data_IF_497220542484
#
_entry.id   IF_497220542484
#
_cell.length_a   1.000
_cell.length_b   1.000
_cell.length_c   1.000
_cell.angle_alpha   90.00
_cell.angle_beta   90.00
_cell.angle_gamma   90.00
#
_symmetry.space_group_name_H-M   'P 1'
#
loop_
_entity.id
_entity.type
_entity.pdbx_description
1 polymer ?
#
# COMPACT_ATOMS: atom_id res chain seq x y z
N UNK A 1 21.20 56.18 5.59
CA UNK A 1 21.38 55.69 7.85
C UNK A 1 20.23 54.37 6.97
N UNK A 2 20.92 53.21 7.48
CA UNK A 2 19.61 51.83 7.05
C UNK A 2 18.69 51.80 8.27
N UNK A 3 17.96 51.74 7.66
CA UNK A 3 16.67 51.75 9.00
C UNK A 3 16.92 50.18 8.50
N UNK A 4 16.98 50.07 10.33
CA UNK A 4 16.33 48.57 11.14
C UNK A 4 15.17 48.18 10.40
N UNK A 5 15.40 47.34 9.39
CA UNK A 5 14.14 46.83 8.94
C UNK A 5 13.83 46.02 10.35
N UNK A 6 12.81 46.37 11.16
CA UNK A 6 12.38 45.17 12.06
C UNK A 6 11.61 44.43 11.53
N UNK A 7 12.59 43.14 11.92
CA UNK A 7 12.10 41.66 11.33
C UNK A 7 10.72 41.20 12.20
N UNK A 8 9.73 40.66 11.51
CA UNK A 8 8.41 40.45 11.35
C UNK A 8 8.92 38.82 12.00
N UNK A 9 8.96 38.53 13.12
CA UNK A 9 9.45 37.14 13.09
C UNK A 9 7.41 36.56 13.20
N UNK A 10 6.68 37.17 13.31
CA UNK A 10 5.08 36.18 12.66
C UNK A 10 5.16 35.82 11.49
N UNK A 11 6.04 36.77 10.61
CA UNK A 11 6.25 36.56 9.20
C UNK A 11 7.00 35.08 8.80
N UNK A 12 8.48 35.63 9.38
CA UNK A 12 9.16 34.50 9.47
C UNK A 12 9.14 33.22 9.69
N UNK A 13 8.26 32.61 11.45
CA UNK A 13 7.40 31.75 11.75
C UNK A 13 6.90 30.67 10.40
N UNK A 14 5.75 31.94 9.93
CA UNK A 14 5.00 31.87 8.88
C UNK A 14 5.35 31.22 7.73
N UNK A 15 7.06 31.38 7.13
CA UNK A 15 7.57 31.17 6.20
C UNK A 15 8.19 29.76 6.62
N UNK A 16 8.51 29.49 7.81
CA UNK A 16 9.49 28.23 8.46
C UNK A 16 8.06 27.19 8.58
N UNK A 17 7.03 27.71 8.79
CA UNK A 17 5.87 26.46 8.95
C UNK A 17 5.49 26.02 7.45
N UNK A 18 5.75 27.27 6.43
CA UNK A 18 5.39 26.40 5.11
C UNK A 18 6.30 25.53 4.26
N UNK A 19 7.41 26.22 4.63
CA UNK A 19 9.07 25.52 4.32
C UNK A 19 8.62 23.97 4.42
N UNK A 20 8.25 23.63 5.81
CA UNK A 20 8.38 22.43 6.81
C UNK A 20 7.54 21.59 6.38
N UNK A 21 6.08 22.21 5.80
CA UNK A 21 4.88 21.48 5.50
C UNK A 21 5.74 20.68 4.24
N UNK A 22 6.11 22.06 3.03
CA UNK A 22 6.40 21.44 2.20
C UNK A 22 7.36 20.39 1.90
N UNK A 23 7.93 20.57 2.36
CA UNK A 23 9.32 19.18 2.65
C UNK A 23 8.40 17.86 2.86
N UNK A 24 7.98 18.19 4.11
CA UNK A 24 7.20 16.63 4.37
C UNK A 24 6.18 16.24 3.61
N UNK A 25 5.29 17.04 2.32
CA UNK A 25 4.86 17.05 1.71
C UNK A 25 5.36 16.68 0.31
N UNK A 26 6.64 16.91 0.12
CA UNK A 26 7.74 16.18 -0.98
C UNK A 26 8.15 14.68 -0.44
N UNK A 27 8.21 15.16 0.51
CA UNK A 27 8.76 13.76 1.37
C UNK A 27 7.83 12.07 1.39
N UNK A 28 7.29 12.11 1.71
CA UNK A 28 5.57 11.37 1.24
C UNK A 28 5.37 11.29 -0.05
N UNK A 29 5.24 12.22 -1.05
CA UNK A 29 5.21 11.96 -1.99
C UNK A 29 6.27 11.29 -2.74
N UNK A 30 7.61 11.66 -2.59
CA UNK A 30 8.50 10.64 -3.32
C UNK A 30 9.09 9.60 -2.41
N UNK A 31 8.42 9.21 -1.29
CA UNK A 31 8.62 7.88 -0.75
C UNK A 31 7.37 6.88 -1.50
N UNK A 32 5.83 7.49 -2.03
CA UNK A 32 5.11 6.80 -2.60
C UNK A 32 5.42 6.60 -4.08
N UNK A 33 6.41 7.49 -4.93
CA UNK A 33 7.11 7.24 -5.78
C UNK A 33 8.01 5.88 -5.88
N UNK A 34 8.64 5.90 -4.87
CA UNK A 34 9.68 5.07 -4.88
C UNK A 34 9.09 3.66 -4.81
N UNK A 35 7.92 3.43 -3.44
CA UNK A 35 7.04 2.22 -3.51
C UNK A 35 6.55 1.59 -4.55
N UNK A 36 5.97 2.66 -5.30
CA UNK A 36 5.15 2.37 -6.71
C UNK A 36 5.70 1.76 -7.70
N UNK A 37 7.19 2.26 -7.74
CA UNK A 37 7.98 2.08 -8.81
C UNK A 37 8.63 0.12 -8.65
N UNK A 38 9.24 0.27 -7.18
CA UNK A 38 9.77 -1.00 -6.23
C UNK A 38 8.34 -2.27 -6.11
N UNK A 39 7.31 -1.86 -6.18
CA UNK A 39 6.47 -2.72 -6.71
C UNK A 39 5.48 -2.96 -7.92
N UNK A 40 6.59 -2.31 -9.25
CA UNK A 40 6.59 -2.89 -10.36
C UNK A 40 5.02 -2.17 -11.16
N UNK A 41 4.10 -1.54 -10.80
CA UNK A 41 2.58 -0.37 -10.91
C UNK A 41 2.79 -0.69 -12.65
N UNK A 42 1.66 -1.55 -12.78
CA UNK A 42 1.56 -1.53 -14.39
C UNK A 42 0.68 -0.34 -15.41
N UNK A 43 0.55 0.60 -14.80
CA UNK A 43 -0.48 1.60 -15.45
C UNK A 43 -0.01 2.76 -14.79
N UNK A 44 0.08 4.15 -15.47
CA UNK A 44 0.51 5.46 -15.44
C UNK A 44 -0.22 5.61 -14.12
N UNK A 45 -1.75 5.31 -14.56
CA UNK A 45 -3.03 5.70 -13.67
C UNK A 45 -2.67 5.23 -12.15
N UNK A 46 -2.47 4.16 -11.82
CA UNK A 46 -2.38 3.36 -11.06
C UNK A 46 -1.22 4.41 -9.99
N UNK A 47 0.25 4.41 -10.78
CA UNK A 47 1.40 5.23 -9.92
C UNK A 47 0.68 6.62 -9.98
N UNK A 48 -0.19 7.16 -10.59
CA UNK A 48 -0.68 8.54 -10.26
C UNK A 48 -1.39 8.55 -8.89
N UNK A 49 -2.22 7.47 -8.99
CA UNK A 49 -3.14 7.15 -8.05
C UNK A 49 -2.44 7.04 -6.12
N UNK A 50 -1.56 5.98 -6.19
CA UNK A 50 -0.77 5.88 -5.23
C UNK A 50 0.20 7.37 -4.82
N UNK A 51 0.47 8.11 -6.08
CA UNK A 51 1.62 8.74 -5.10
C UNK A 51 0.16 10.51 -4.79
N UNK A 52 -0.55 10.61 -5.51
CA UNK A 52 -2.36 11.36 -4.98
C UNK A 52 -2.32 10.87 -3.37
N UNK A 53 -2.81 9.88 -3.66
CA UNK A 53 -2.95 9.06 -2.42
C UNK A 53 -2.36 9.31 -1.17
N UNK A 54 -0.80 9.49 -1.38
CA UNK A 54 0.27 9.51 -0.67
C UNK A 54 -0.19 10.39 1.34
N UNK A 55 -1.07 10.78 1.27
CA UNK A 55 -1.09 11.70 2.36
C UNK A 55 -1.94 10.69 3.53
N UNK A 56 -2.89 9.39 2.68
CA UNK A 56 -4.07 8.87 3.10
C UNK A 56 -3.34 7.84 4.62
N UNK A 57 -3.74 7.93 5.76
CA UNK A 57 -3.88 7.13 6.50
C UNK A 57 -4.02 5.62 6.95
N UNK A 58 -3.07 4.71 6.95
CA UNK A 58 -3.48 3.09 7.11
C UNK A 58 -5.18 3.15 8.06
N UNK A 59 -5.83 2.69 7.65
CA UNK A 59 -6.98 2.46 8.63
C UNK A 59 -6.98 1.91 10.02
N UNK A 60 -7.23 2.51 11.18
CA UNK A 60 -7.52 2.45 12.50
C UNK A 60 -8.33 1.10 12.82
N UNK A 61 -8.37 -0.07 13.73
CA UNK A 61 -9.65 -0.41 13.83
C UNK A 61 -10.67 -0.11 14.08
N UNK A 62 -10.81 1.14 14.52
CA UNK A 62 -11.95 1.90 14.54
C UNK A 62 -12.86 2.36 13.45
N UNK A 63 -12.19 2.60 12.39
CA UNK A 63 -12.49 3.00 11.24
C UNK A 63 -12.88 1.56 10.50
N UNK A 64 -12.33 0.48 10.59
CA UNK A 64 -13.49 -0.17 10.09
C UNK A 64 -14.86 -1.12 10.17
N UNK A 65 -15.45 -0.97 9.25
CA UNK A 65 -17.20 -0.84 9.00
C UNK A 65 -16.94 -2.75 9.58
N UNK A 66 -16.94 -2.67 10.10
CA UNK A 66 -17.37 -4.36 10.61
C UNK A 66 -17.14 -4.97 11.66
N UNK A 67 -18.36 -5.19 12.51
CA UNK A 67 -18.20 -5.74 13.70
C UNK A 67 -17.35 -7.36 13.88
N UNK A 68 -17.38 -7.80 14.98
CA UNK A 68 -16.47 -9.65 14.78
C UNK A 68 -17.04 -9.83 13.80
N UNK A 69 -16.34 -9.98 12.64
CA UNK A 69 -16.97 -10.77 11.46
C UNK A 69 -16.84 -12.71 12.19
N UNK A 70 -18.11 -12.94 12.10
CA UNK A 70 -18.07 -14.32 12.51
C UNK A 70 -18.04 -15.48 11.61
N UNK A 71 -17.82 -14.53 10.61
CA UNK A 71 -17.95 -15.65 9.02
C UNK A 71 -16.23 -15.91 8.69
N UNK A 72 -15.83 -17.13 8.91
CA UNK A 72 -14.82 -17.90 8.72
C UNK A 72 -13.98 -17.32 7.19
N UNK A 73 -13.32 -17.06 6.94
CA UNK A 73 -12.66 -16.20 5.61
C UNK A 73 -12.33 -17.09 4.67
N UNK A 74 -12.50 -18.72 5.05
CA UNK A 74 -12.20 -19.63 4.45
C UNK A 74 -13.74 -20.74 5.17
N UNK A 75 -14.47 -20.46 4.17
CA UNK A 75 -15.99 -21.72 4.19
C UNK A 75 -15.12 -23.36 3.83
N UNK A 76 -14.36 -23.54 3.17
CA UNK A 76 -13.74 -24.81 3.00
C UNK A 76 -12.97 -25.77 3.98
N UNK A 77 -12.98 -24.73 4.97
CA UNK A 77 -11.82 -25.61 5.76
C UNK A 77 -12.51 -26.42 7.45
N UNK A 78 -13.83 -26.38 7.15
CA UNK A 78 -15.24 -26.79 8.17
C UNK A 78 -15.96 -27.61 7.30
N UNK A 79 -15.31 -28.89 6.51
CA UNK A 79 -15.94 -30.21 6.73
C UNK A 79 -14.89 -31.04 6.86
N UNK A 80 -15.22 -32.00 8.12
CA UNK A 80 -14.68 -32.91 8.46
C UNK A 80 -15.91 -34.29 7.82
N UNK A 81 -15.52 -34.16 6.36
CA UNK A 81 -16.31 -35.50 6.19
C UNK A 81 -15.03 -36.69 5.41
N UNK A 82 -14.97 -37.50 6.25
CA UNK A 82 -13.86 -38.41 5.37
C UNK A 82 -14.35 -38.98 3.96
N UNK A 83 -13.90 -38.16 2.81
CA UNK A 83 -13.60 -38.90 1.40
C UNK A 83 -12.71 -39.93 1.79
N UNK A 84 -13.48 -41.48 2.00
CA UNK A 84 -12.83 -42.18 1.74
C UNK A 84 -12.50 -42.62 0.44
N UNK A 85 -11.44 -42.68 0.15
CA UNK A 85 -10.88 -43.46 -1.34
C UNK A 85 -11.32 -43.72 -2.77
N UNK A 86 -10.28 -42.47 -3.65
CA UNK A 86 -10.40 -42.98 -4.80
C UNK A 86 -9.10 -42.91 -5.40
N UNK A 87 -8.06 -43.89 -4.89
CA UNK A 87 -6.93 -43.52 -5.99
C UNK A 87 -7.06 -43.74 -7.14
N UNK A 88 -7.12 -42.74 -8.19
CA UNK A 88 -6.48 -43.02 -9.30
C UNK A 88 -5.34 -42.33 -9.41
N UNK A 89 -4.14 -42.78 -9.58
CA UNK A 89 -3.05 -42.99 -11.01
C UNK A 89 -2.67 -41.62 -10.81
N UNK A 90 -2.12 -41.15 -11.16
CA UNK A 90 -0.94 -40.46 -11.99
C UNK A 90 -0.05 -41.04 -12.52
N UNK A 91 -0.34 -41.90 -13.99
CA UNK A 91 0.24 -42.70 -14.73
C UNK A 91 1.73 -41.64 -15.12
N UNK A 92 2.64 -42.02 -14.94
CA UNK A 92 4.12 -41.40 -15.70
C UNK A 92 4.16 -41.81 -16.96
N UNK A 93 3.97 -40.21 -18.19
CA UNK A 93 4.26 -40.63 -19.27
C UNK A 93 5.81 -39.79 -19.74
N UNK A 94 6.26 -40.65 -19.64
CA UNK A 94 7.80 -40.81 -19.71
C UNK A 94 7.73 -40.83 -21.29
N UNK A 95 7.76 -39.73 -22.18
CA UNK A 95 8.01 -39.84 -23.49
C UNK A 95 9.80 -39.49 -23.75
N UNK A 96 9.98 -41.08 -23.98
CA UNK A 96 11.29 -41.08 -24.70
C UNK A 96 11.04 -40.63 -26.29
N UNK A 97 11.58 -39.63 -27.12
CA UNK A 97 11.82 -39.77 -28.32
C UNK A 97 13.38 -40.61 -28.74
N UNK A 98 12.39 -41.34 -29.51
CA UNK A 98 13.10 -41.89 -30.93
C UNK A 98 13.16 -41.34 -32.37
N UNK A 99 14.24 -40.57 -32.65
CA UNK A 99 14.40 -40.17 -34.22
C UNK A 99 16.01 -40.17 -34.29
#
# INVERSE_FOLDING_TARGET
>A
MERNDIIDFKALEKELQAALTADEKYRRENAAKLRAVEQRVASYEEFRGIVLASHLKPLEQKDKMGGKRTVPWNCCTTQGKTFQDVATEISQNSHKSSG
#
